data_IF_031723802536
#
_entry.id   IF_031723802536
#
_cell.length_a   1.000
_cell.length_b   1.000
_cell.length_c   1.000
_cell.angle_alpha   90.00
_cell.angle_beta   90.00
_cell.angle_gamma   90.00
#
_symmetry.space_group_name_H-M   'P 1'
#
loop_
_entity.id
_entity.type
_entity.pdbx_description
1 polymer ?
#
# COMPACT_ATOMS: atom_id res chain seq x y z
N UNK A 1 15.70 -2.03 8.39
CA UNK A 1 14.73 -1.09 8.34
C UNK A 1 15.56 0.48 7.53
N UNK A 2 16.96 0.57 7.43
CA UNK A 2 17.76 1.28 6.40
C UNK A 2 17.64 0.71 5.19
N UNK A 3 17.56 -0.58 5.06
CA UNK A 3 17.36 -0.88 3.14
C UNK A 3 16.43 -0.32 2.73
N UNK A 4 15.13 -0.45 3.42
CA UNK A 4 13.87 0.08 3.23
C UNK A 4 14.13 1.80 2.70
N UNK A 5 14.10 2.57 3.45
CA UNK A 5 14.60 3.74 3.48
C UNK A 5 15.73 4.47 2.29
N UNK A 6 16.38 3.86 2.32
CA UNK A 6 17.36 3.72 0.96
C UNK A 6 16.54 2.88 -0.42
N UNK A 7 14.99 2.34 -0.60
CA UNK A 7 14.71 2.71 -1.76
C UNK A 7 14.30 3.15 -1.53
N UNK A 8 13.65 3.92 -1.10
CA UNK A 8 12.65 5.24 -1.05
C UNK A 8 13.15 6.27 -1.73
N UNK A 9 14.41 6.73 -0.94
CA UNK A 9 15.29 7.55 -1.38
C UNK A 9 15.59 7.58 -3.07
N UNK A 10 15.75 6.22 -3.49
CA UNK A 10 16.12 5.46 -4.60
C UNK A 10 15.40 6.02 -5.85
N UNK A 11 13.80 5.75 -5.17
CA UNK A 11 12.46 5.85 -5.97
C UNK A 11 12.63 7.88 -6.46
N UNK A 12 12.90 8.62 -4.94
CA UNK A 12 12.40 9.87 -4.60
C UNK A 12 13.92 10.54 -6.29
N UNK A 13 15.26 9.49 -6.08
CA UNK A 13 15.75 9.72 -7.28
C UNK A 13 15.82 9.99 -8.28
N UNK A 14 15.17 9.48 -8.34
CA UNK A 14 14.83 8.99 -10.23
C UNK A 14 13.38 9.65 -10.63
N UNK A 15 12.40 9.79 -9.84
CA UNK A 15 11.18 10.28 -10.52
C UNK A 15 10.88 11.38 -9.81
N UNK A 16 11.42 11.89 -8.98
CA UNK A 16 11.38 13.42 -8.20
C UNK A 16 11.14 12.98 -7.19
N UNK A 17 10.94 14.32 -6.32
CA UNK A 17 11.06 14.08 -4.75
C UNK A 17 9.51 14.39 -4.71
N UNK A 18 9.12 14.69 -5.29
CA UNK A 18 6.93 15.41 -5.01
C UNK A 18 6.61 13.72 -5.36
N UNK A 19 7.01 12.97 -6.26
CA UNK A 19 6.31 11.63 -6.58
C UNK A 19 6.06 11.24 -5.10
N UNK A 20 4.83 10.49 -5.17
CA UNK A 20 4.17 9.76 -3.62
C UNK A 20 4.41 8.52 -3.68
N UNK A 21 4.56 8.07 -2.29
CA UNK A 21 5.49 6.40 -2.22
C UNK A 21 3.79 5.83 -1.59
N UNK A 22 3.55 5.13 -2.15
CA UNK A 22 2.77 4.41 -0.61
C UNK A 22 3.34 2.67 -0.79
N UNK A 23 3.18 2.97 0.75
CA UNK A 23 4.22 2.00 1.26
C UNK A 23 2.76 1.21 1.92
N UNK A 24 2.03 -0.16 1.28
CA UNK A 24 1.25 -0.61 1.87
C UNK A 24 1.67 -2.20 2.34
N UNK A 25 1.04 -2.09 3.46
CA UNK A 25 1.84 -3.38 4.86
C UNK A 25 -0.15 -4.68 4.55
N UNK A 26 0.43 -5.40 4.00
CA UNK A 26 -0.54 -6.73 3.89
C UNK A 26 -0.84 -7.29 4.97
N UNK A 27 -1.68 -7.90 4.99
CA UNK A 27 -2.60 -8.79 6.28
C UNK A 27 -1.59 -10.23 6.66
N UNK A 28 -0.95 -10.42 5.69
CA UNK A 28 -0.13 -11.62 5.68
C UNK A 28 0.83 -12.02 6.40
N UNK A 29 1.54 -10.57 7.17
CA UNK A 29 2.92 -10.67 8.02
C UNK A 29 2.43 -9.43 8.91
N UNK A 30 2.25 -9.99 9.91
CA UNK A 30 1.38 -9.53 11.15
C UNK A 30 1.93 -8.25 11.48
N UNK A 31 3.61 -8.43 11.35
CA UNK A 31 4.56 -7.05 12.10
C UNK A 31 4.93 -6.23 10.69
N UNK A 32 4.44 -6.28 9.64
CA UNK A 32 4.82 -5.34 8.73
C UNK A 32 4.50 -3.62 9.23
N UNK A 33 3.49 -3.64 9.41
CA UNK A 33 2.29 -2.41 9.05
C UNK A 33 3.44 -1.76 10.15
N UNK A 34 4.06 -1.94 11.37
CA UNK A 34 4.55 -1.23 12.25
C UNK A 34 6.27 -0.53 11.79
N UNK A 35 6.91 -1.52 11.11
CA UNK A 35 7.95 -1.44 10.65
C UNK A 35 8.04 -0.57 9.57
N UNK A 36 7.21 -1.15 8.14
CA UNK A 36 6.75 0.41 7.59
C UNK A 36 6.58 1.56 7.97
N UNK A 37 5.56 1.80 8.68
CA UNK A 37 5.28 3.19 9.56
C UNK A 37 6.29 3.58 9.98
N UNK A 38 7.15 3.45 10.53
CA UNK A 38 8.41 3.46 11.14
C UNK A 38 9.56 3.63 10.09
N UNK A 39 9.33 2.99 9.39
CA UNK A 39 10.48 3.55 7.81
C UNK A 39 9.83 5.28 7.14
N UNK A 40 8.88 4.92 7.03
CA UNK A 40 7.78 6.09 6.62
C UNK A 40 8.31 7.36 7.35
N UNK A 41 8.35 7.32 8.80
CA UNK A 41 8.33 8.53 9.92
C UNK A 41 9.44 8.71 9.81
N UNK A 42 10.56 7.60 10.24
CA UNK A 42 12.25 7.75 10.30
C UNK A 42 12.48 8.51 8.38
N UNK A 43 12.13 8.56 7.34
CA UNK A 43 13.09 8.45 6.26
C UNK A 43 12.98 10.14 6.36
N UNK A 44 12.19 11.10 6.95
CA UNK A 44 12.40 12.13 6.47
C UNK A 44 11.74 12.75 5.10
N UNK A 45 10.95 11.55 4.13
CA UNK A 45 10.70 12.22 3.01
C UNK A 45 9.26 12.63 2.78
N UNK A 46 8.49 13.57 1.79
CA UNK A 46 7.89 13.83 1.87
C UNK A 46 7.02 13.09 0.66
N UNK A 47 5.84 12.93 1.15
CA UNK A 47 4.62 12.42 0.24
C UNK A 47 4.68 11.18 0.10
N UNK A 48 5.30 10.23 1.61
CA UNK A 48 5.27 9.15 1.89
C UNK A 48 4.04 8.57 2.74
N UNK A 49 3.66 7.17 2.38
CA UNK A 49 2.25 7.22 3.04
C UNK A 49 2.32 5.63 3.36
N UNK A 50 1.76 5.10 4.19
CA UNK A 50 1.48 3.90 4.80
C UNK A 50 0.35 3.77 4.72
N UNK A 51 -0.03 2.71 4.24
CA UNK A 51 -1.55 1.83 4.65
C UNK A 51 -0.87 0.54 4.76
N UNK A 52 -1.69 0.15 6.04
CA UNK A 52 -2.26 -0.90 6.31
C UNK A 52 -3.68 -1.91 6.57
N UNK A 53 -3.54 -3.09 5.81
CA UNK A 53 -4.64 -3.83 5.51
C UNK A 53 -4.70 -4.53 6.53
N UNK A 54 -6.04 -4.76 7.37
CA UNK A 54 -6.26 -5.88 8.42
C UNK A 54 -6.65 -6.94 7.94
N UNK A 55 -6.90 -8.00 8.86
CA UNK A 55 -7.39 -9.55 8.56
C UNK A 55 -8.82 -8.96 7.94
N UNK A 56 -9.26 -8.21 8.32
CA UNK A 56 -10.91 -8.19 7.99
C UNK A 56 -11.58 -7.53 6.72
N UNK A 57 -10.21 -7.24 6.20
CA UNK A 57 -10.59 -6.96 4.51
C UNK A 57 -10.71 -8.12 3.19
N UNK A 58 -10.61 -9.09 4.11
CA UNK A 58 -10.67 -10.56 3.02
C UNK A 58 -11.54 -11.36 3.87
N UNK A 59 -12.85 -12.04 3.31
CA UNK A 59 -13.09 -13.21 3.58
C UNK A 59 -12.86 -14.45 2.80
N UNK A 60 -12.16 -14.95 4.42
CA UNK A 60 -11.51 -16.30 4.63
C UNK A 60 -11.83 -17.37 2.98
N UNK A 61 -13.34 -17.51 3.35
CA UNK A 61 -14.02 -18.67 2.32
C UNK A 61 -13.76 -18.46 0.89
N UNK A 62 -14.04 -17.07 0.32
CA UNK A 62 -13.55 -16.71 -1.07
C UNK A 62 -12.75 -15.87 -1.95
N UNK A 63 -12.14 -15.35 -1.09
CA UNK A 63 -11.35 -14.21 -1.05
C UNK A 63 -9.85 -14.95 -1.39
N UNK A 64 -9.55 -15.72 -0.86
CA UNK A 64 -8.14 -16.04 -0.20
C UNK A 64 -7.91 -17.28 -1.08
N UNK A 65 -6.80 -17.81 -1.65
CA UNK A 65 -6.19 -18.36 -2.58
C UNK A 65 -5.17 -19.51 -1.52
N UNK A 66 -3.71 -19.98 -2.35
CA UNK A 66 -3.35 -20.45 -1.74
C UNK A 66 -2.54 -19.47 -0.34
N UNK A 67 -2.00 -20.58 0.45
CA UNK A 67 -1.46 -19.90 1.76
C UNK A 67 -1.74 -18.63 2.43
N UNK A 68 -3.36 -18.08 2.09
CA UNK A 68 -4.08 -17.12 2.61
C UNK A 68 -3.84 -15.85 1.87
N UNK A 69 -3.10 -16.03 0.67
CA UNK A 69 -3.03 -14.73 -0.41
C UNK A 69 -4.32 -14.36 -0.70
N UNK A 70 -4.59 -13.32 -1.41
CA UNK A 70 -5.60 -12.85 -1.94
C UNK A 70 -5.80 -13.56 -2.97
N UNK A 71 -6.87 -14.01 -3.39
CA UNK A 71 -6.81 -14.68 -4.92
C UNK A 71 -7.72 -13.45 -5.53
N UNK A 72 -8.17 -13.85 -6.77
CA UNK A 72 -8.70 -12.61 -7.99
C UNK A 72 -9.60 -11.64 -7.04
N UNK A 73 -10.60 -11.93 -6.33
CA UNK A 73 -11.76 -11.32 -5.46
C UNK A 73 -10.96 -10.76 -4.67
N UNK A 74 -9.76 -11.01 -3.76
CA UNK A 74 -9.24 -10.59 -2.85
C UNK A 74 -8.50 -9.22 -2.86
N UNK A 75 -7.92 -9.31 -4.47
CA UNK A 75 -6.77 -8.84 -5.10
C UNK A 75 -8.01 -7.42 -5.34
N UNK A 76 -9.27 -7.49 -5.89
CA UNK A 76 -10.46 -6.17 -6.58
C UNK A 76 -10.52 -5.73 -5.22
N UNK A 77 -11.08 -6.11 -3.95
CA UNK A 77 -11.40 -5.77 -2.72
C UNK A 77 -10.03 -5.03 -1.99
N UNK A 78 -9.16 -5.59 -2.21
CA UNK A 78 -7.21 -4.61 -1.71
C UNK A 78 -7.67 -3.40 -2.43
N UNK A 79 -7.41 -3.74 -4.00
CA UNK A 79 -7.68 -2.58 -4.74
C UNK A 79 -8.71 -1.38 -4.58
N UNK A 80 -9.67 -1.83 -4.40
CA UNK A 80 -10.95 -0.78 -3.67
C UNK A 80 -10.80 -0.03 -2.71
N UNK A 81 -10.00 -0.32 -1.57
CA UNK A 81 -9.28 0.09 -0.49
C UNK A 81 -8.68 1.29 -0.75
N UNK A 82 -7.30 0.79 -1.70
CA UNK A 82 -6.67 1.60 -1.99
C UNK A 82 -6.52 3.19 -3.02
N UNK A 83 -7.59 2.51 -3.66
CA UNK A 83 -7.80 3.53 -4.46
C UNK A 83 -8.55 4.87 -3.88
N UNK A 84 -9.04 5.20 -3.41
CA UNK A 84 -9.82 6.38 -2.91
C UNK A 84 -8.70 6.96 -2.13
N UNK A 85 -8.22 6.28 -1.20
CA UNK A 85 -7.01 6.43 -0.38
C UNK A 85 -6.01 7.67 -1.42
N UNK A 86 -5.82 6.25 -2.44
CA UNK A 86 -4.70 7.42 -3.56
C UNK A 86 -5.00 8.44 -4.11
N UNK A 87 -6.32 8.32 -4.36
CA UNK A 87 -6.83 9.55 -4.99
C UNK A 87 -7.13 10.51 -3.78
N UNK A 88 -7.70 10.32 -2.60
CA UNK A 88 -7.52 11.44 -1.85
C UNK A 88 -6.03 12.28 -1.61
N UNK A 89 -4.98 11.52 -1.16
CA UNK A 89 -3.80 11.86 -1.16
C UNK A 89 -2.91 12.44 -2.08
N UNK A 90 -3.43 12.60 -3.31
CA UNK A 90 -2.69 12.79 -4.80
C UNK A 90 -3.45 13.83 -5.65
N UNK A 91 -4.84 13.93 -5.35
CA UNK A 91 -5.92 14.53 -6.17
C UNK A 91 -5.81 13.90 -7.77
N UNK A 92 -5.39 12.79 -7.97
CA UNK A 92 -5.49 12.06 -9.10
C UNK A 92 -6.99 11.61 -9.32
N UNK A 93 -7.67 11.94 -10.03
CA UNK A 93 -9.34 11.11 -10.65
C UNK A 93 -8.64 10.01 -10.84
N UNK A 94 -10.26 9.14 -10.21
CA UNK A 94 -10.28 7.62 -10.43
C UNK A 94 -11.69 7.86 -11.60
N UNK A 95 -10.94 6.89 -12.16
CA UNK A 95 -11.35 5.95 -13.64
C UNK A 95 -12.40 5.19 -12.69
N UNK A 96 -13.98 5.04 -13.46
CA UNK A 96 -14.92 4.47 -13.02
C UNK A 96 -14.94 2.97 -13.11
N UNK A 97 -14.16 2.72 -14.45
CA UNK A 97 -14.44 2.16 -15.29
C UNK A 97 -13.25 0.53 -14.80
N UNK A 98 -12.06 1.12 -13.67
CA UNK A 98 -10.76 0.95 -13.30
C UNK A 98 -11.97 -0.32 -12.22
N UNK A 99 -13.31 -0.04 -11.76
CA UNK A 99 -13.63 -1.29 -10.47
C UNK A 99 -14.29 -1.74 -11.40
N UNK A 100 -14.80 -1.95 -12.16
CA UNK A 100 -15.86 -2.78 -13.29
C UNK A 100 -15.81 -4.34 -13.93
#
# INVERSE_FOLDING_TARGET
MGRYIELMKKVKANYGEEIPIFCVASNVTPFSYDYIRMACMMSGLKNVYCLGLTKGVHNYEDELGASWHPNYKGHIKVASCMIPYIATMTGWEMEAKAYR
#
